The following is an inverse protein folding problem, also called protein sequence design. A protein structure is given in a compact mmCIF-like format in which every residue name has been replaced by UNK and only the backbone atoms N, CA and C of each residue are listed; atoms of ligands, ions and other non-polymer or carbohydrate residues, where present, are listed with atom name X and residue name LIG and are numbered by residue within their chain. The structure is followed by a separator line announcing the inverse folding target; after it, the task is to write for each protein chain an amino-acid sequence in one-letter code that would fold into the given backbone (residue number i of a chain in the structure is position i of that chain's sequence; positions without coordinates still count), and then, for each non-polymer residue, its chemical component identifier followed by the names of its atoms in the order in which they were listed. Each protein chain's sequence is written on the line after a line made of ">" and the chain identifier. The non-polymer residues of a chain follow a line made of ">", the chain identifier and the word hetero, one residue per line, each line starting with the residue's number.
data_IF_171443243405
#
_entry.id   IF_171443243405
#
_cell.length_a   1.000
_cell.length_b   1.000
_cell.length_c   1.000
_cell.angle_alpha   90.00
_cell.angle_beta   90.00
_cell.angle_gamma   90.00
#
_symmetry.space_group_name_H-M   'P 1'
#
loop_
_entity.id
_entity.type
_entity.pdbx_description
1 polymer ?
#
# COMPACT_ATOMS: atom_id res chain seq x y z
N UNK A 1 13.06 -9.17 19.21
CA UNK A 1 12.30 -8.29 19.34
C UNK A 1 11.08 -8.82 19.55
N UNK A 2 10.37 -9.09 21.11
CA UNK A 2 8.80 -9.70 21.15
C UNK A 2 7.54 -8.54 20.36
N UNK A 3 6.99 -9.00 19.57
CA UNK A 3 5.98 -8.91 18.51
C UNK A 3 4.81 -8.95 19.71
N UNK A 4 4.75 -8.85 20.90
CA UNK A 4 3.75 -8.59 21.60
C UNK A 4 2.37 -8.70 21.28
N UNK A 5 2.14 -7.45 20.61
CA UNK A 5 0.87 -6.52 19.89
C UNK A 5 0.62 -7.46 18.68
N UNK A 6 1.33 -8.35 18.31
CA UNK A 6 1.12 -9.64 17.09
C UNK A 6 -0.34 -10.35 17.57
N UNK A 7 -0.81 -10.42 18.25
CA UNK A 7 -1.71 -11.43 19.06
C UNK A 7 -2.72 -11.21 18.07
N UNK A 8 -3.33 -12.81 17.91
CA UNK A 8 -4.74 -13.14 17.18
C UNK A 8 -5.76 -12.38 17.52
N UNK A 9 -5.91 -11.84 18.83
CA UNK A 9 -7.09 -10.49 18.93
C UNK A 9 -6.66 -9.45 18.50
N UNK A 10 -5.47 -8.91 18.69
CA UNK A 10 -5.24 -7.75 18.17
C UNK A 10 -5.38 -7.83 16.37
N UNK A 11 -4.54 -8.46 15.23
CA UNK A 11 -5.20 -9.04 14.27
C UNK A 11 -6.49 -9.20 13.86
N UNK A 12 -7.64 -9.87 14.57
CA UNK A 12 -8.71 -9.96 14.34
C UNK A 12 -9.54 -8.62 14.30
N UNK A 13 -9.12 -7.54 15.15
CA UNK A 13 -9.38 -5.68 15.22
C UNK A 13 -8.89 -5.22 13.90
N UNK A 14 -7.88 -5.88 13.64
CA UNK A 14 -7.00 -5.00 12.57
C UNK A 14 -7.77 -5.79 11.46
N UNK A 15 -8.05 -6.52 11.11
CA UNK A 15 -8.71 -6.85 10.06
C UNK A 15 -10.31 -6.51 9.67
N UNK A 16 -11.10 -6.57 11.11
CA UNK A 16 -11.98 -5.83 11.03
C UNK A 16 -12.13 -3.76 10.68
N UNK A 17 -10.89 -3.38 10.77
CA UNK A 17 -10.62 -2.05 10.65
C UNK A 17 -10.30 -1.92 9.31
N UNK A 18 -9.36 -2.82 8.57
CA UNK A 18 -9.24 -3.08 7.27
C UNK A 18 -10.68 -3.25 6.14
N UNK A 19 -11.53 -4.75 6.35
CA UNK A 19 -12.44 -4.58 6.00
C UNK A 19 -13.23 -3.57 6.36
N UNK A 20 -13.77 -2.67 7.30
CA UNK A 20 -14.73 -2.03 7.60
C UNK A 20 -14.61 -0.49 6.39
N UNK A 21 -13.46 -0.86 5.29
CA UNK A 21 -13.85 0.31 4.52
C UNK A 21 -15.30 -0.20 3.70
N UNK A 22 -16.48 0.69 3.74
CA UNK A 22 -17.91 0.56 3.01
C UNK A 22 -17.63 0.12 1.83
N UNK A 23 -18.14 -1.14 1.74
CA UNK A 23 -18.09 -1.45 0.32
C UNK A 23 -18.41 -0.46 -0.82
N UNK A 24 -19.26 0.34 -0.52
CA UNK A 24 -19.69 1.10 -1.56
C UNK A 24 -18.75 2.52 -1.79
N UNK A 25 -17.61 2.87 -0.61
CA UNK A 25 -16.41 3.71 -0.98
C UNK A 25 -15.35 2.40 -2.07
N UNK A 26 -15.36 1.40 -1.92
CA UNK A 26 -14.69 0.40 -2.70
C UNK A 26 -14.87 0.50 -3.86
N UNK A 27 -16.40 0.43 -4.23
CA UNK A 27 -16.76 0.41 -5.47
C UNK A 27 -16.96 1.91 -6.40
N UNK A 28 -17.38 3.29 -5.65
CA UNK A 28 -17.04 4.24 -5.63
C UNK A 28 -15.86 4.56 -6.43
N UNK A 29 -14.30 4.24 -5.83
CA UNK A 29 -12.96 3.93 -6.10
C UNK A 29 -13.33 2.93 -7.49
N UNK A 30 -13.57 1.99 -7.43
CA UNK A 30 -13.12 1.25 -9.26
C UNK A 30 -14.20 2.31 -9.67
N UNK A 31 -15.26 2.73 -9.90
CA UNK A 31 -16.06 3.41 -10.64
C UNK A 31 -15.70 4.51 -11.14
N UNK A 32 -14.78 5.18 -10.03
CA UNK A 32 -14.09 6.53 -10.44
C UNK A 32 -12.86 6.62 -11.27
N UNK A 33 -12.23 4.95 -10.68
CA UNK A 33 -10.54 5.14 -11.49
C UNK A 33 -10.90 4.43 -13.20
N UNK A 34 -12.34 3.49 -13.12
CA UNK A 34 -12.55 3.06 -14.70
C UNK A 34 -12.55 4.57 -15.65
N UNK A 35 -13.46 5.64 -14.61
CA UNK A 35 -13.57 6.67 -15.28
C UNK A 35 -12.78 7.25 -15.90
N UNK A 36 -11.80 7.69 -15.30
CA UNK A 36 -10.80 8.54 -14.98
C UNK A 36 -9.96 7.36 -16.33
N UNK A 37 -9.48 6.64 -16.91
CA UNK A 37 -9.55 5.09 -17.86
C UNK A 37 -9.94 5.23 -18.76
N UNK A 38 -11.09 5.72 -19.25
CA UNK A 38 -12.33 5.74 -20.29
C UNK A 38 -11.69 7.41 -20.47
N UNK A 39 -11.81 7.93 -19.63
CA UNK A 39 -11.50 9.78 -20.29
C UNK A 39 -10.14 9.78 -20.76
N UNK A 40 -8.64 9.19 -20.10
CA UNK A 40 -7.73 9.15 -20.87
C UNK A 40 -7.63 8.22 -22.39
N UNK A 41 -8.41 7.43 -22.34
CA UNK A 41 -8.34 6.43 -23.98
C UNK A 41 -8.97 7.12 -24.69
N UNK A 42 -10.07 8.42 -24.62
CA UNK A 42 -10.83 8.99 -25.37
C UNK A 42 -9.69 10.45 -25.83
N UNK A 43 -8.59 11.00 -25.27
CA UNK A 43 -7.80 11.74 -25.37
C UNK A 43 -6.86 11.48 -26.27
N UNK A 44 -6.16 12.91 -27.16
CA UNK A 44 -5.29 12.40 -28.00
C UNK A 44 -4.46 12.27 -26.74
N UNK A 45 -3.01 11.32 -27.77
CA UNK A 45 -1.86 10.62 -27.25
C UNK A 45 -1.27 11.80 -26.51
N UNK A 46 -1.16 11.61 -24.92
CA UNK A 46 -0.29 12.82 -24.23
C UNK A 46 0.93 12.96 -24.93
N UNK A 47 1.55 14.31 -24.52
CA UNK A 47 3.32 14.91 -24.86
C UNK A 47 3.70 13.78 -24.08
N UNK A 48 5.22 13.35 -24.93
CA UNK A 48 6.18 12.51 -24.35
C UNK A 48 6.61 12.76 -22.65
N UNK A 49 6.33 13.86 -22.49
CA UNK A 49 6.78 14.76 -21.45
C UNK A 49 5.62 14.16 -20.14
N UNK A 50 4.47 13.59 -20.54
CA UNK A 50 3.83 13.50 -19.34
C UNK A 50 4.31 11.60 -18.94
N UNK A 51 4.66 11.20 -19.71
CA UNK A 51 5.38 9.74 -20.03
C UNK A 51 6.39 9.57 -18.68
N UNK A 52 7.27 10.36 -19.21
CA UNK A 52 8.73 10.65 -18.31
C UNK A 52 7.97 10.94 -17.00
N UNK A 53 6.97 11.98 -16.63
CA UNK A 53 6.69 12.34 -15.70
C UNK A 53 5.86 10.90 -15.03
N UNK A 54 5.24 9.98 -15.51
CA UNK A 54 4.65 8.95 -15.20
C UNK A 54 5.74 8.04 -15.02
N UNK A 55 6.60 8.01 -15.60
CA UNK A 55 7.94 7.21 -14.88
C UNK A 55 8.46 7.40 -13.67
N UNK A 56 8.54 8.64 -13.66
CA UNK A 56 9.14 8.79 -12.54
C UNK A 56 8.32 8.65 -11.32
N UNK A 57 6.89 9.46 -11.45
CA UNK A 57 5.88 9.09 -10.08
C UNK A 57 6.17 7.85 -9.84
N UNK A 58 5.99 6.35 -11.04
CA UNK A 58 5.83 5.47 -10.77
C UNK A 58 7.38 4.78 -9.75
N UNK A 59 8.58 5.23 -10.56
CA UNK A 59 9.54 5.00 -9.58
C UNK A 59 9.40 5.78 -7.88
N UNK A 60 9.57 6.71 -8.35
CA UNK A 60 9.31 7.36 -6.60
C UNK A 60 8.40 6.94 -5.44
N UNK A 61 7.39 6.70 -6.21
CA UNK A 61 5.85 6.25 -4.94
C UNK A 61 6.27 4.64 -4.93
N UNK A 62 6.54 3.28 -6.18
CA UNK A 62 6.67 1.99 -5.97
C UNK A 62 7.79 2.02 -5.36
N UNK A 63 9.05 2.31 -6.42
CA UNK A 63 10.30 1.57 -5.88
C UNK A 63 10.83 2.30 -4.35
N UNK A 64 10.96 3.37 -4.95
CA UNK A 64 11.30 4.32 -3.43
C UNK A 64 10.90 4.41 -2.04
N UNK A 65 9.37 4.46 -2.30
CA UNK A 65 8.39 5.00 -1.46
C UNK A 65 7.86 3.29 -0.55
N UNK A 66 7.66 2.65 -1.19
CA UNK A 66 6.98 1.47 -1.06
C UNK A 66 8.41 0.10 -0.78
N UNK A 67 8.77 -0.16 -1.98
CA UNK A 67 9.48 -1.25 -2.10
C UNK A 67 11.01 -1.54 -1.08
N UNK A 68 11.71 0.66 -1.24
CA UNK A 68 12.79 0.63 -0.02
C UNK A 68 12.48 1.01 0.84
N UNK A 69 11.83 1.98 0.97
CA UNK A 69 11.49 2.41 2.21
C UNK A 69 10.26 1.06 3.57
N UNK A 70 8.53 1.30 2.72
CA UNK A 70 7.95 0.59 3.69
C UNK A 70 8.52 -1.27 3.69
N UNK A 71 8.32 -1.63 2.37
CA UNK A 71 8.50 -2.87 2.56
C UNK A 71 10.38 -2.70 3.20
N UNK A 72 11.41 -2.87 2.77
CA UNK A 72 12.88 -3.20 3.14
C UNK A 72 13.17 -2.43 4.28
N UNK A 73 12.98 -1.12 4.45
CA UNK A 73 13.40 -0.47 5.46
C UNK A 73 12.77 -0.60 6.60
N UNK A 74 11.13 -0.28 6.93
CA UNK A 74 10.26 -0.03 8.09
C UNK A 74 10.02 -1.90 8.35
N UNK A 75 9.64 -2.79 7.17
CA UNK A 75 8.66 -3.65 7.80
C UNK A 75 10.29 -4.75 8.27
N UNK A 76 11.30 -5.00 7.45
CA UNK A 76 12.22 -6.19 7.11
C UNK A 76 13.55 -5.38 7.89
N UNK A 77 13.51 -4.35 8.02
CA UNK A 77 14.82 -3.91 8.92
C UNK A 77 16.22 -4.09 8.22
N UNK A 78 16.00 -4.12 6.49
CA UNK A 78 17.31 -4.50 5.73
C UNK A 78 18.44 -3.49 5.83
N UNK A 79 18.00 -1.99 5.97
CA UNK A 79 18.68 -1.15 6.03
C UNK A 79 18.16 0.16 6.79
N UNK A 80 19.01 1.13 7.36
CA UNK A 80 18.28 2.44 7.73
C UNK A 80 18.61 3.40 6.89
N UNK A 81 17.52 4.57 6.12
CA UNK A 81 17.67 5.36 5.88
C UNK A 81 18.00 6.55 6.61
N UNK A 82 19.04 7.35 6.13
CA UNK A 82 19.06 9.01 6.69
C UNK A 82 17.95 9.52 6.84
N UNK A 83 17.63 10.80 7.45
CA UNK A 83 16.44 11.03 8.23
C UNK A 83 15.65 12.12 6.92
N UNK A 84 16.40 12.85 5.91
CA UNK A 84 15.95 13.33 5.19
C UNK A 84 14.84 12.43 4.06
N UNK A 85 16.05 11.10 3.47
CA UNK A 85 15.17 10.02 2.93
C UNK A 85 13.92 9.41 3.48
N UNK A 86 13.97 9.04 4.58
CA UNK A 86 13.11 8.58 4.70
C UNK A 86 11.66 9.33 4.95
N UNK A 87 11.93 10.92 5.41
CA UNK A 87 10.55 11.88 4.77
C UNK A 87 10.29 11.37 3.80
N UNK A 88 11.31 11.91 2.80
CA UNK A 88 10.93 12.07 1.56
C UNK A 88 10.37 10.56 0.82
N UNK A 89 10.94 9.52 1.17
CA UNK A 89 10.34 8.20 0.98
C UNK A 89 8.69 8.01 1.29
N UNK A 90 8.64 8.21 2.72
CA UNK A 90 7.47 8.09 3.37
C UNK A 90 6.00 9.51 2.51
N UNK A 91 6.17 10.88 1.93
CA UNK A 91 5.92 11.63 1.21
C UNK A 91 5.60 10.65 0.11
N UNK A 92 6.85 10.05 -0.98
CA UNK A 92 6.46 9.83 -1.86
C UNK A 92 5.69 8.31 -2.00
N UNK A 93 5.80 7.67 -0.89
CA UNK A 93 4.61 6.95 -0.84
C UNK A 93 3.36 6.88 -0.53
N UNK A 94 3.26 8.03 0.25
CA UNK A 94 1.97 8.38 0.60
C UNK A 94 0.86 8.90 -0.98
N UNK A 95 1.61 9.70 -1.64
CA UNK A 95 1.24 10.34 -3.15
C UNK A 95 0.63 8.99 -3.66
N UNK A 96 1.09 7.96 -3.49
CA UNK A 96 1.09 6.67 -4.15
C UNK A 96 -0.85 5.80 -3.70
N UNK A 97 -1.11 6.85 -2.77
CA UNK A 97 -2.54 5.93 -1.77
C UNK A 97 -2.36 4.83 -0.70
N UNK A 98 -0.85 4.24 -0.90
CA UNK A 98 -0.81 2.89 -0.22
C UNK A 98 -1.13 2.87 1.36
N UNK A 99 -2.07 3.90 1.55
CA UNK A 99 -2.21 4.22 3.22
C UNK A 99 -1.02 4.69 4.16
N UNK A 100 -1.11 4.79 5.40
CA UNK A 100 0.13 5.16 6.06
C UNK A 100 1.18 4.13 6.61
N UNK A 101 2.33 4.40 6.85
CA UNK A 101 3.23 4.09 6.52
C UNK A 101 3.26 2.71 8.14
N UNK A 102 2.62 3.35 9.33
CA UNK A 102 1.74 2.34 10.29
C UNK A 102 0.95 1.13 9.65
N UNK A 103 -0.02 1.34 9.21
CA UNK A 103 -0.99 0.72 8.72
C UNK A 103 -0.45 -0.52 7.80
N UNK A 104 0.41 0.06 6.61
CA UNK A 104 1.13 -0.66 5.57
C UNK A 104 2.34 -1.75 6.19
N UNK A 105 2.89 -1.36 7.46
CA UNK A 105 4.14 -1.98 7.88
C UNK A 105 3.04 -3.16 8.47
N UNK A 106 2.18 -2.59 9.45
CA UNK A 106 1.19 -3.43 10.52
C UNK A 106 0.91 -4.72 9.52
N UNK A 107 0.35 -4.60 8.79
CA UNK A 107 -0.52 -5.24 7.62
C UNK A 107 0.49 -6.36 6.89
N UNK A 108 1.65 -5.96 6.68
CA UNK A 108 2.37 -6.34 6.05
C UNK A 108 3.36 -7.49 6.56
N UNK A 109 3.49 -7.50 8.44
CA UNK A 109 4.14 -7.81 8.95
C UNK A 109 3.15 -8.88 9.72
N UNK A 110 1.92 -8.85 9.35
CA UNK A 110 0.57 -9.66 9.90
C UNK A 110 0.16 -10.69 8.70
N UNK A 111 0.63 -10.47 7.27
CA UNK A 111 0.82 -11.05 6.49
C UNK A 111 1.72 -12.19 6.39
N UNK A 112 2.77 -11.79 6.36
CA UNK A 112 4.41 -12.79 6.72
C UNK A 112 4.00 -14.22 7.85
N UNK A 113 3.65 -13.32 9.09
CA UNK A 113 3.03 -14.23 10.06
C UNK A 113 1.99 -15.24 9.85
N UNK A 114 1.07 -14.39 9.12
CA UNK A 114 -0.35 -15.37 9.28
C UNK A 114 -0.53 -15.92 7.47
N UNK A 115 0.26 -15.82 6.83
CA UNK A 115 0.13 -16.36 5.04
C UNK A 115 -0.62 -17.82 5.35
N UNK A 116 -1.75 -17.45 4.45
CA UNK A 116 -2.97 -18.26 3.62
C UNK A 116 -3.04 -19.05 4.68
N UNK A 117 -3.92 -18.28 6.07
CA UNK A 117 -4.51 -18.91 6.98
C UNK A 117 -5.90 -17.91 6.82
N UNK A 118 -6.88 -17.68 8.11
CA UNK A 118 -7.95 -17.09 8.17
C UNK A 118 -7.33 -15.68 8.81
N UNK A 119 -6.35 -16.00 9.40
CA UNK A 119 -6.12 -14.62 9.99
C UNK A 119 -5.25 -13.68 9.13
N UNK A 120 -4.94 -14.20 7.86
CA UNK A 120 -3.84 -13.29 6.67
C UNK A 120 -4.27 -11.80 6.10
N UNK A 121 -4.57 -11.02 6.65
CA UNK A 121 -5.13 -9.34 5.64
C UNK A 121 -5.40 -9.69 4.48
N UNK A 122 -4.47 -9.89 3.31
CA UNK A 122 -4.23 -10.23 2.14
C UNK A 122 -4.70 -11.42 1.35
N UNK A 123 -4.80 -12.62 2.09
CA UNK A 123 -5.77 -13.57 1.60
C UNK A 123 -6.69 -13.84 0.76
N UNK A 124 -6.76 -14.18 -0.09
CA UNK A 124 -7.99 -14.01 -1.14
C UNK A 124 -8.76 -14.87 -0.86
N UNK A 125 -7.89 -16.60 -0.22
CA UNK A 125 -8.74 -17.23 -0.15
C UNK A 125 -10.11 -17.64 0.82
N UNK A 126 -9.49 -16.28 2.09
CA UNK A 126 -10.34 -16.41 2.94
C UNK A 126 -11.02 -14.62 3.21
N UNK A 127 -10.84 -14.23 1.68
CA UNK A 127 -11.48 -13.02 1.82
C UNK A 127 -11.11 -11.80 2.25
N UNK A 128 -9.32 -11.52 2.29
CA UNK A 128 -9.15 -10.61 2.58
C UNK A 128 -8.81 -10.31 0.73
N UNK A 129 -9.25 -8.60 0.63
CA UNK A 129 -8.70 -8.27 -0.61
C UNK A 129 -7.65 -6.94 -0.20
N UNK A 130 -6.41 -7.77 -1.03
CA UNK A 130 -5.26 -6.70 -0.51
C UNK A 130 -5.59 -5.10 -1.16
#
# INVERSE_FOLDING_TARGET
>A
METSWMDSSNIEKLKEVLISTPQKVKISQHILTFMVLLYLILQPFPDIKYLYLAVLMYFMQGCMGVTALYHRSLSHKSWIPCKPLEYFSVIAASLGGTSSPINWVTTHLAHHKYADTKLDPHSVKYGGYG
#
